data_IF_482624677717
#
_entry.id   IF_482624677717
#
_cell.length_a   1.000
_cell.length_b   1.000
_cell.length_c   1.000
_cell.angle_alpha   90.00
_cell.angle_beta   90.00
_cell.angle_gamma   90.00
#
_symmetry.space_group_name_H-M   'P 1'
#
loop_
_entity.id
_entity.type
_entity.pdbx_description
1 polymer ?
#
# COMPACT_ATOMS: atom_id res chain seq x y z
N UNK A 1 -47.49 -0.81 -26.35
CA UNK A 1 -46.57 -0.22 -26.90
C UNK A 1 -45.75 -0.26 -25.56
N UNK A 2 -44.57 -1.65 -25.58
CA UNK A 2 -43.47 -2.06 -24.47
C UNK A 2 -42.77 -1.10 -24.65
N UNK A 3 -42.05 -0.79 -22.69
CA UNK A 3 -41.06 0.14 -22.98
C UNK A 3 -39.46 -0.32 -22.85
N UNK A 4 -38.29 0.18 -23.13
CA UNK A 4 -36.86 -0.20 -23.40
C UNK A 4 -36.99 -0.22 -21.61
N UNK A 5 -36.68 -1.77 -21.36
CA UNK A 5 -35.73 -1.62 -19.70
C UNK A 5 -35.35 -2.80 -19.75
N UNK A 6 -33.94 -2.81 -20.57
CA UNK A 6 -33.35 -4.14 -19.74
C UNK A 6 -31.67 -4.08 -19.99
N UNK A 7 -31.25 -2.78 -20.77
CA UNK A 7 -29.91 -2.91 -21.19
C UNK A 7 -28.86 -2.17 -20.08
N UNK A 8 -29.13 -1.64 -19.05
CA UNK A 8 -28.43 -1.19 -17.98
C UNK A 8 -28.14 -2.21 -16.79
N UNK A 9 -28.80 -3.33 -16.36
CA UNK A 9 -28.92 -4.46 -15.69
C UNK A 9 -27.09 -5.23 -16.22
N UNK A 10 -27.08 -5.88 -17.65
CA UNK A 10 -26.20 -6.40 -18.25
C UNK A 10 -25.15 -6.28 -18.34
N UNK A 11 -24.59 -4.89 -17.82
CA UNK A 11 -23.13 -4.36 -17.94
C UNK A 11 -22.44 -4.23 -16.31
N UNK A 12 -23.33 -3.94 -15.41
CA UNK A 12 -23.12 -4.26 -13.87
C UNK A 12 -22.78 -6.12 -13.48
N UNK A 13 -23.65 -6.84 -14.04
CA UNK A 13 -23.22 -8.48 -13.90
C UNK A 13 -21.98 -8.47 -14.37
N UNK A 14 -21.77 -8.38 -15.71
CA UNK A 14 -20.51 -8.57 -16.50
C UNK A 14 -19.23 -7.94 -15.11
N UNK A 15 -19.59 -6.73 -15.14
CA UNK A 15 -17.90 -6.01 -14.14
C UNK A 15 -17.75 -7.22 -12.94
N UNK A 16 -19.27 -7.56 -12.27
CA UNK A 16 -18.97 -8.71 -10.41
C UNK A 16 -18.63 -9.56 -10.68
N UNK A 17 -18.74 -10.34 -12.03
CA UNK A 17 -17.93 -11.46 -12.44
C UNK A 17 -16.57 -11.59 -12.99
N UNK A 18 -16.52 -10.43 -13.37
CA UNK A 18 -14.94 -10.11 -13.95
C UNK A 18 -14.06 -10.02 -12.48
N UNK A 19 -14.69 -9.32 -11.37
CA UNK A 19 -14.29 -9.51 -10.18
C UNK A 19 -14.32 -10.87 -9.38
N UNK A 20 -14.99 -11.13 -9.58
CA UNK A 20 -15.49 -12.80 -8.60
C UNK A 20 -13.96 -13.54 -9.28
N UNK A 21 -13.96 -13.51 -11.29
CA UNK A 21 -13.03 -14.70 -11.80
C UNK A 21 -11.89 -13.54 -11.36
N UNK A 22 -11.38 -12.71 -11.21
CA UNK A 22 -9.95 -11.97 -10.97
C UNK A 22 -9.65 -12.07 -9.76
N UNK A 23 -10.25 -11.21 -8.59
CA UNK A 23 -9.74 -10.80 -7.55
C UNK A 23 -10.18 -11.48 -6.49
N UNK A 24 -11.32 -13.02 -6.42
CA UNK A 24 -11.47 -13.76 -5.69
C UNK A 24 -11.20 -15.54 -6.02
N UNK A 25 -10.63 -15.38 -7.01
CA UNK A 25 -10.17 -16.73 -7.41
C UNK A 25 -9.04 -17.63 -6.29
N UNK A 26 -8.70 -16.67 -5.29
CA UNK A 26 -7.59 -17.49 -4.25
C UNK A 26 -8.21 -17.46 -2.83
N UNK A 27 -9.82 -16.76 -3.19
CA UNK A 27 -10.35 -16.54 -1.79
C UNK A 27 -11.17 -17.71 -1.21
N UNK A 28 -10.68 -17.91 -0.14
CA UNK A 28 -11.30 -19.15 0.74
C UNK A 28 -12.57 -18.50 1.46
N UNK A 29 -13.53 -19.04 0.39
CA UNK A 29 -15.03 -18.76 1.08
C UNK A 29 -15.61 -20.06 1.60
N UNK A 30 -16.05 -19.70 3.21
CA UNK A 30 -16.59 -20.56 3.98
C UNK A 30 -17.57 -21.84 2.57
N UNK A 31 -17.40 -23.35 2.64
CA UNK A 31 -18.49 -23.73 1.82
C UNK A 31 -20.03 -24.35 2.32
N UNK A 32 -20.27 -23.71 3.79
CA UNK A 32 -20.88 -24.30 4.88
C UNK A 32 -22.23 -23.24 4.44
N UNK A 33 -21.40 -22.23 3.59
CA UNK A 33 -22.45 -20.93 3.33
C UNK A 33 -23.86 -21.09 2.39
N UNK A 34 -25.12 -20.81 2.61
CA UNK A 34 -26.13 -20.77 1.79
C UNK A 34 -25.70 -20.32 0.55
N UNK A 35 -25.75 -20.61 -0.36
CA UNK A 35 -25.69 -19.96 -1.99
C UNK A 35 -26.46 -18.72 -1.70
N UNK A 36 -27.26 -17.76 -1.01
CA UNK A 36 -27.94 -16.41 -1.15
C UNK A 36 -27.21 -15.77 0.29
N UNK A 37 -26.51 -16.35 0.88
CA UNK A 37 -25.64 -15.60 1.85
C UNK A 37 -24.32 -15.63 1.21
N UNK A 38 -24.10 -16.73 0.00
CA UNK A 38 -22.54 -16.13 -0.67
C UNK A 38 -22.45 -15.43 -1.64
N UNK A 39 -24.27 -15.30 -2.51
CA UNK A 39 -24.11 -13.89 -3.10
C UNK A 39 -24.02 -12.64 -2.46
N UNK A 40 -24.76 -12.37 -0.97
CA UNK A 40 -24.78 -11.47 -0.58
C UNK A 40 -23.62 -11.00 0.30
N UNK A 41 -22.65 -12.06 0.45
CA UNK A 41 -21.24 -11.55 0.91
C UNK A 41 -20.22 -10.82 -0.65
N UNK A 42 -20.83 -11.87 -1.67
CA UNK A 42 -19.59 -11.61 -2.88
C UNK A 42 -20.54 -9.57 -3.00
N UNK A 43 -21.71 -9.40 -3.11
CA UNK A 43 -21.93 -8.37 -3.20
C UNK A 43 -21.51 -6.57 -2.18
N UNK A 44 -21.46 -7.29 -0.98
CA UNK A 44 -20.73 -6.06 -0.26
C UNK A 44 -19.04 -6.54 -0.27
N UNK A 45 -18.50 -7.24 -1.06
CA UNK A 45 -17.53 -7.25 -1.52
C UNK A 45 -17.12 -6.42 -2.54
N UNK A 46 -17.80 -6.88 -3.28
CA UNK A 46 -17.58 -5.50 -4.93
C UNK A 46 -18.12 -4.18 -4.20
N UNK A 47 -19.03 -3.98 -3.65
CA UNK A 47 -19.97 -2.90 -3.59
C UNK A 47 -18.54 -1.59 -2.64
N UNK A 48 -17.40 -2.83 -1.91
CA UNK A 48 -16.70 -1.98 -0.94
C UNK A 48 -15.07 -1.99 -1.09
N UNK A 49 -14.51 -2.88 -2.66
CA UNK A 49 -13.88 -3.50 -3.26
C UNK A 49 -12.73 -2.89 -3.32
N UNK A 50 -12.66 -1.21 -3.30
CA UNK A 50 -11.71 0.44 -2.94
C UNK A 50 -11.48 0.31 -1.61
N UNK A 51 -12.06 -0.35 -0.46
CA UNK A 51 -11.67 -0.21 0.83
C UNK A 51 -10.84 -1.30 1.09
N UNK A 52 -10.15 -2.47 0.21
CA UNK A 52 -9.21 -3.63 0.41
C UNK A 52 -7.51 -2.95 -0.85
N UNK A 53 -6.69 -3.21 -0.25
CA UNK A 53 -5.25 -3.34 -0.92
C UNK A 53 -6.08 -3.94 -1.98
N UNK A 54 -5.00 -3.98 -3.10
CA UNK A 54 -4.87 -4.43 -4.89
C UNK A 54 -3.66 -4.19 -5.31
N UNK A 55 -3.52 -4.78 -6.44
CA UNK A 55 -2.01 -4.77 -6.78
C UNK A 55 -2.08 -3.45 -7.42
N UNK A 56 -3.09 -2.30 -7.66
CA UNK A 56 -2.51 -1.28 -8.82
C UNK A 56 -3.20 -0.14 -7.09
N UNK A 57 -3.61 -0.46 -5.82
CA UNK A 57 -3.73 0.58 -4.54
C UNK A 57 -3.20 -0.74 -3.26
N UNK A 58 -1.59 -0.99 -3.64
CA UNK A 58 -1.14 -1.45 -2.39
C UNK A 58 -1.60 -1.16 -1.00
N UNK A 59 -1.58 -0.24 -0.76
CA UNK A 59 -2.20 0.23 0.73
C UNK A 59 -3.18 1.07 0.43
N UNK A 60 -4.00 0.34 -0.41
CA UNK A 60 -5.76 0.84 -0.72
C UNK A 60 -5.59 1.93 -1.04
N UNK A 61 -6.99 2.81 -0.82
CA UNK A 61 -7.73 3.71 -1.12
C UNK A 61 -7.27 5.00 -0.04
N UNK A 62 -5.97 5.21 0.38
CA UNK A 62 -5.53 5.73 1.61
C UNK A 62 -5.67 7.46 0.94
N UNK A 63 -6.17 8.44 1.68
CA UNK A 63 -5.40 9.98 1.54
C UNK A 63 -4.91 10.46 2.45
N UNK A 64 -3.54 10.23 2.57
CA UNK A 64 -2.78 10.58 3.03
C UNK A 64 -2.88 12.15 3.46
N UNK A 65 -3.04 12.08 4.87
CA UNK A 65 -2.82 13.53 5.84
C UNK A 65 -1.25 13.74 6.31
N UNK A 66 -0.79 15.04 5.56
CA UNK A 66 0.39 15.60 6.10
C UNK A 66 0.42 15.82 7.50
N UNK A 67 1.46 14.98 8.37
CA UNK A 67 1.88 15.74 9.40
C UNK A 67 2.77 16.42 9.80
N UNK A 68 2.64 17.17 10.58
CA UNK A 68 4.07 18.69 10.95
C UNK A 68 3.87 18.02 12.79
N UNK A 69 5.27 17.67 12.23
CA UNK A 69 6.46 17.18 13.52
C UNK A 69 7.20 17.98 14.12
N UNK A 70 6.56 18.82 14.93
CA UNK A 70 7.62 19.91 15.63
C UNK A 70 8.81 19.38 16.80
N UNK A 71 10.20 19.91 16.55
CA UNK A 71 11.28 19.44 17.47
C UNK A 71 11.36 20.01 18.78
N UNK A 72 11.38 19.28 19.79
CA UNK A 72 11.67 20.40 21.19
C UNK A 72 12.96 20.17 21.59
N UNK A 73 13.74 20.04 20.65
CA UNK A 73 15.42 20.71 20.30
C UNK A 73 15.42 22.17 19.50
N UNK A 74 16.88 22.62 20.17
CA UNK A 74 17.83 23.76 19.55
C UNK A 74 18.48 23.58 17.98
N UNK A 75 19.17 24.06 17.44
CA UNK A 75 20.25 24.02 16.47
C UNK A 75 21.59 23.36 16.83
N UNK A 76 22.43 22.61 16.46
CA UNK A 76 22.28 21.84 14.94
C UNK A 76 20.83 20.77 14.64
N UNK A 77 20.67 21.03 13.68
CA UNK A 77 19.43 20.00 13.21
C UNK A 77 19.73 19.34 11.98
N UNK A 78 19.76 18.09 12.00
CA UNK A 78 19.56 17.57 13.00
C UNK A 78 20.30 16.63 14.11
N UNK A 79 19.83 16.22 14.94
CA UNK A 79 20.81 15.31 16.20
C UNK A 79 21.89 14.94 15.82
N UNK A 80 22.94 15.00 15.15
CA UNK A 80 24.37 13.89 14.86
C UNK A 80 23.89 12.17 15.37
N UNK A 81 23.76 11.14 14.59
CA UNK A 81 23.86 10.08 14.85
C UNK A 81 24.71 10.02 15.35
N UNK A 82 24.30 9.50 17.28
CA UNK A 82 25.68 9.05 17.65
C UNK A 82 26.89 7.83 17.31
N UNK A 83 26.31 7.32 16.49
CA UNK A 83 26.89 5.90 16.50
C UNK A 83 26.44 5.40 14.55
N UNK A 84 27.03 5.02 13.51
CA UNK A 84 26.76 4.25 12.67
C UNK A 84 25.69 2.93 12.80
N UNK A 85 25.25 2.80 11.71
CA UNK A 85 23.82 1.71 11.76
C UNK A 85 25.47 0.45 11.75
N UNK A 86 24.40 -0.22 13.04
CA UNK A 86 25.50 -1.51 12.97
C UNK A 86 25.36 -2.48 11.81
N UNK A 87 26.37 -3.08 11.19
CA UNK A 87 26.38 -4.16 9.42
C UNK A 87 25.46 -4.98 10.09
N UNK A 88 24.31 -5.23 9.16
CA UNK A 88 23.62 -6.10 8.66
C UNK A 88 24.43 -7.47 8.23
N UNK A 89 24.38 -8.12 8.39
CA UNK A 89 24.75 -9.79 7.97
C UNK A 89 24.18 -9.62 6.38
N UNK A 90 24.96 -10.76 5.64
CA UNK A 90 24.94 -10.46 4.11
C UNK A 90 23.43 -10.66 3.84
N UNK A 91 23.01 -12.38 4.66
CA UNK A 91 21.75 -12.78 4.21
C UNK A 91 20.33 -11.22 4.78
N UNK A 92 20.93 -10.77 5.60
CA UNK A 92 20.08 -9.89 6.32
C UNK A 92 19.98 -8.82 5.07
N UNK A 93 20.78 -8.35 4.57
CA UNK A 93 21.51 -7.36 3.81
C UNK A 93 20.20 -7.05 2.38
N UNK A 94 20.41 -8.57 1.93
CA UNK A 94 19.68 -8.99 1.14
C UNK A 94 18.22 -8.86 1.19
N UNK A 95 17.48 -9.34 2.38
CA UNK A 95 16.12 -9.40 2.46
C UNK A 95 15.53 -7.97 3.08
N UNK A 96 16.54 -6.95 3.50
CA UNK A 96 16.18 -5.61 3.34
C UNK A 96 16.17 -5.01 2.10
N UNK A 97 17.35 -5.04 1.18
CA UNK A 97 17.28 -4.40 -0.05
C UNK A 97 15.73 -4.31 -1.09
N UNK A 98 15.19 -5.92 -0.22
CA UNK A 98 14.12 -6.38 -1.08
C UNK A 98 13.00 -5.34 -0.85
N UNK A 99 12.66 -5.33 0.08
CA UNK A 99 11.68 -4.48 1.65
C UNK A 99 12.41 -3.11 1.14
N UNK A 100 13.32 -2.20 0.88
CA UNK A 100 13.33 -1.25 0.36
C UNK A 100 12.99 -0.66 -0.70
N UNK A 101 12.86 -1.62 -1.80
CA UNK A 101 12.69 -1.48 -2.80
C UNK A 101 11.12 -1.22 -2.90
N UNK A 102 10.47 -2.30 -2.35
CA UNK A 102 8.93 -2.19 -2.54
C UNK A 102 8.79 -0.76 -1.72
N UNK A 103 8.97 -0.42 -0.91
CA UNK A 103 8.85 0.47 -0.36
C UNK A 103 8.97 1.73 -0.63
N UNK A 104 9.95 2.15 -2.03
CA UNK A 104 10.29 3.25 -2.72
C UNK A 104 9.28 3.11 -3.76
N UNK A 105 8.93 2.04 -4.23
CA UNK A 105 8.20 1.90 -5.53
C UNK A 105 6.88 2.39 -4.92
N UNK A 106 6.23 2.42 -3.68
CA UNK A 106 4.86 2.24 -2.89
C UNK A 106 5.15 3.82 -2.66
N UNK A 107 6.22 5.13 -2.72
CA UNK A 107 5.97 5.93 -2.92
C UNK A 107 6.34 6.25 -0.91
N UNK A 108 6.69 5.08 -0.05
CA UNK A 108 6.90 5.58 1.34
C UNK A 108 7.90 5.80 1.63
N UNK A 109 8.71 5.54 1.18
CA UNK A 109 10.78 5.53 0.50
C UNK A 109 11.09 6.51 0.27
N UNK A 110 11.91 7.86 -0.03
CA UNK A 110 11.85 8.50 -1.16
C UNK A 110 13.87 8.48 -0.70
N UNK A 111 14.28 8.51 -1.53
CA UNK A 111 16.11 8.47 -1.39
C UNK A 111 15.91 10.31 -2.01
N UNK A 112 16.77 10.60 -0.52
CA UNK A 112 17.38 12.11 -0.43
C UNK A 112 18.90 12.44 -0.80
N UNK A 113 18.69 13.22 -1.76
CA UNK A 113 19.97 13.88 -2.19
C UNK A 113 20.96 14.44 -1.07
N UNK A 114 22.53 14.51 -1.26
CA UNK A 114 23.26 15.18 -0.17
C UNK A 114 23.18 16.30 -0.75
N UNK A 115 22.26 17.16 -1.57
CA UNK A 115 22.58 18.81 -1.39
C UNK A 115 20.86 18.74 -1.85
N UNK A 116 19.96 18.29 -1.15
CA UNK A 116 18.72 18.15 -1.46
C UNK A 116 18.03 18.99 0.25
N UNK A 117 17.55 20.13 -0.06
CA UNK A 117 17.19 21.11 0.78
C UNK A 117 15.55 20.26 1.15
N UNK A 118 15.46 19.41 1.81
CA UNK A 118 14.67 18.66 2.16
C UNK A 118 13.97 19.82 3.29
N UNK A 119 13.15 20.30 3.43
CA UNK A 119 12.35 20.98 5.04
C UNK A 119 12.41 20.15 5.83
N UNK A 120 13.06 18.80 6.18
CA UNK A 120 13.44 18.34 7.30
C UNK A 120 13.07 19.14 8.72
N UNK A 121 12.43 18.00 9.41
CA UNK A 121 13.04 18.36 10.87
C UNK A 121 13.10 16.51 11.05
N UNK A 122 12.71 15.55 10.46
CA UNK A 122 13.75 14.44 10.84
C UNK A 122 13.73 13.57 9.32
N UNK A 123 14.83 13.23 8.71
CA UNK A 123 15.11 12.14 7.62
C UNK A 123 15.36 10.95 8.67
N UNK A 124 14.87 10.02 8.46
CA UNK A 124 14.92 9.02 8.81
C UNK A 124 16.15 8.35 7.81
N UNK A 125 17.10 8.84 8.04
CA UNK A 125 18.52 8.60 7.52
C UNK A 125 18.96 7.12 7.72
N UNK A 126 18.47 6.09 7.18
CA UNK A 126 18.93 4.44 6.71
C UNK A 126 20.18 4.70 6.17
N UNK A 127 21.43 5.04 7.05
CA UNK A 127 22.56 5.58 6.31
C UNK A 127 22.83 4.05 5.68
N UNK A 128 22.12 3.65 4.82
CA UNK A 128 23.19 2.25 3.95
C UNK A 128 24.41 2.18 3.56
N UNK A 129 25.47 1.60 4.16
CA UNK A 129 26.72 1.87 3.67
C UNK A 129 26.93 1.03 2.39
N UNK A 130 27.26 1.62 1.39
CA UNK A 130 27.73 1.42 0.06
C UNK A 130 29.09 0.71 0.65
N UNK A 131 29.38 -0.39 0.15
CA UNK A 131 30.73 -1.15 0.15
C UNK A 131 31.87 -0.24 0.27
N UNK A 132 32.56 -0.49 1.08
CA UNK A 132 34.35 -0.74 0.84
C UNK A 132 34.58 -2.09 0.45
#
# INVERSE_FOLDING_TARGET
MPKQISLVSSKKDTYKEEFVTNNLVEAQINPSLLPKMRHELIDVLYTYNNAFASDNEPLGAIKGNEVDITLTIYRPYPPVLRRPAYPASPRAREAWEKHMQELIQLGVLKKVGHDEEVEVTTPVIIAWNNDK
#
